data_IF_929201791672
#
_entry.id   IF_929201791672
#
_cell.length_a   1.000
_cell.length_b   1.000
_cell.length_c   1.000
_cell.angle_alpha   90.00
_cell.angle_beta   90.00
_cell.angle_gamma   90.00
#
_symmetry.space_group_name_H-M   'P 1'
#
loop_
_entity.id
_entity.type
_entity.pdbx_description
1 polymer ?
#
# COMPACT_ATOMS: atom_id res chain seq x y z
N UNK A 1 19.21 2.24 -23.90
CA UNK A 1 18.52 3.89 -23.40
C UNK A 1 19.72 4.14 -22.46
N UNK A 2 20.52 3.97 -21.34
CA UNK A 2 22.11 4.56 -20.60
C UNK A 2 23.12 4.24 -21.47
N UNK A 3 23.06 3.29 -22.65
CA UNK A 3 23.93 3.69 -23.88
C UNK A 3 23.89 4.61 -24.51
N UNK A 4 22.47 5.34 -25.21
CA UNK A 4 22.57 6.54 -25.92
C UNK A 4 22.55 7.83 -24.98
N UNK A 5 22.36 7.55 -23.91
CA UNK A 5 22.57 9.39 -22.94
C UNK A 5 24.15 9.29 -22.70
N UNK A 6 24.83 8.47 -22.65
CA UNK A 6 26.50 8.08 -22.88
C UNK A 6 27.14 8.76 -24.07
N UNK A 7 26.56 8.38 -24.88
CA UNK A 7 26.61 8.70 -26.51
C UNK A 7 26.11 10.17 -26.76
N UNK A 8 24.71 10.50 -26.12
CA UNK A 8 24.50 12.21 -25.85
C UNK A 8 25.44 13.43 -25.30
N UNK A 9 26.01 12.53 -24.23
CA UNK A 9 26.88 13.52 -23.54
C UNK A 9 28.23 13.41 -23.59
N UNK A 10 28.80 12.56 -24.46
CA UNK A 10 30.38 13.01 -24.87
C UNK A 10 29.95 14.10 -26.23
N UNK A 11 29.03 14.50 -26.39
CA UNK A 11 28.27 15.73 -27.74
C UNK A 11 28.45 16.68 -26.53
N UNK A 12 28.28 17.39 -25.54
CA UNK A 12 28.22 18.35 -24.34
C UNK A 12 29.87 18.63 -23.81
N UNK A 13 29.66 19.84 -22.92
CA UNK A 13 31.23 20.01 -22.48
C UNK A 13 30.93 19.28 -21.15
N UNK A 14 32.10 18.91 -20.83
CA UNK A 14 32.23 18.38 -19.53
C UNK A 14 31.50 18.37 -18.25
N UNK A 15 31.43 19.88 -17.98
CA UNK A 15 31.08 20.73 -16.92
C UNK A 15 28.95 20.08 -16.43
N UNK A 16 28.56 20.25 -18.01
CA UNK A 16 27.25 20.14 -18.04
C UNK A 16 26.89 18.54 -17.96
N UNK A 17 28.30 17.83 -18.77
CA UNK A 17 28.03 16.00 -18.22
C UNK A 17 27.78 16.02 -16.94
N UNK A 18 29.22 16.21 -15.92
CA UNK A 18 29.01 16.67 -14.68
C UNK A 18 27.47 16.64 -13.92
N UNK A 19 27.10 17.57 -14.34
CA UNK A 19 26.29 18.13 -14.06
C UNK A 19 24.74 17.25 -14.09
N UNK A 20 24.57 16.62 -15.29
CA UNK A 20 23.18 15.92 -15.50
C UNK A 20 23.60 14.43 -15.00
N UNK A 21 24.65 14.23 -14.87
CA UNK A 21 25.19 12.78 -14.29
C UNK A 21 25.00 12.80 -12.68
N UNK A 22 25.18 13.80 -12.08
CA UNK A 22 24.55 14.30 -10.92
C UNK A 22 23.70 13.78 -10.53
N UNK A 23 22.30 15.21 -11.58
CA UNK A 23 21.05 14.83 -11.75
C UNK A 23 20.48 13.99 -11.33
N UNK A 24 20.54 12.76 -12.41
CA UNK A 24 20.35 11.73 -12.90
C UNK A 24 20.64 10.84 -11.73
N UNK A 25 21.54 10.41 -11.12
CA UNK A 25 22.12 9.76 -10.02
C UNK A 25 21.29 10.33 -8.77
N UNK A 26 21.18 11.20 -8.46
CA UNK A 26 20.01 11.71 -7.71
C UNK A 26 18.75 11.23 -7.57
N UNK A 27 18.28 11.79 -8.46
CA UNK A 27 16.28 11.16 -8.91
C UNK A 27 16.81 9.10 -8.77
N UNK A 28 17.34 8.95 -9.11
CA UNK A 28 17.65 7.52 -9.08
C UNK A 28 17.68 6.99 -7.95
N UNK A 29 18.31 7.22 -7.11
CA UNK A 29 18.85 7.15 -5.78
C UNK A 29 17.09 7.56 -5.01
N UNK A 30 16.78 8.68 -5.18
CA UNK A 30 15.53 9.05 -4.79
C UNK A 30 14.20 8.25 -5.21
N UNK A 31 14.03 7.62 -6.48
CA UNK A 31 13.17 7.10 -6.87
C UNK A 31 13.17 5.43 -6.07
N UNK A 32 14.05 5.17 -6.14
CA UNK A 32 14.62 3.26 -5.53
C UNK A 32 14.44 3.61 -4.01
N UNK A 33 14.11 5.21 -3.42
CA UNK A 33 13.84 5.12 -1.69
C UNK A 33 12.60 4.50 -1.74
N UNK A 34 12.25 6.16 -1.86
CA UNK A 34 10.38 6.08 -2.54
C UNK A 34 9.67 4.80 -3.30
N UNK A 35 9.83 4.56 -4.14
CA UNK A 35 9.64 3.00 -4.37
C UNK A 35 9.76 1.95 -3.12
N UNK A 36 10.96 1.70 -2.38
CA UNK A 36 10.93 0.96 -1.58
C UNK A 36 10.04 1.36 -0.22
N UNK A 37 9.71 2.53 0.12
CA UNK A 37 8.89 2.87 0.81
C UNK A 37 7.70 3.15 0.55
N UNK A 38 7.29 2.82 -0.67
CA UNK A 38 5.59 3.04 -1.23
C UNK A 38 5.33 1.51 -1.28
N UNK A 39 6.54 0.56 -2.08
CA UNK A 39 5.96 -1.02 -1.22
C UNK A 39 6.29 -1.56 -0.41
N UNK A 40 6.90 -0.93 1.12
CA UNK A 40 6.76 -1.60 2.33
C UNK A 40 4.68 -1.29 2.97
N UNK A 41 4.82 0.59 2.20
CA UNK A 41 3.61 0.66 2.75
C UNK A 41 2.31 -0.32 2.22
N UNK A 42 2.28 -0.22 1.06
CA UNK A 42 1.28 -1.15 0.16
C UNK A 42 1.34 -2.80 0.77
N UNK A 43 2.27 -3.55 0.87
CA UNK A 43 2.65 -4.73 1.52
C UNK A 43 2.27 -4.75 2.86
N UNK A 44 2.14 -3.70 3.77
CA UNK A 44 1.39 -3.52 5.28
C UNK A 44 0.13 -3.48 4.80
N UNK A 45 -0.27 -2.86 4.61
CA UNK A 45 -1.80 -2.44 4.00
C UNK A 45 -2.49 -3.87 3.33
N UNK A 46 -1.73 -4.84 2.50
CA UNK A 46 -2.34 -5.88 2.04
C UNK A 46 -2.11 -7.10 2.92
N UNK A 47 -1.31 -7.15 4.03
CA UNK A 47 -1.31 -7.94 4.66
C UNK A 47 -2.59 -7.55 5.75
N UNK A 48 -2.89 -6.51 6.64
CA UNK A 48 -3.82 -5.98 6.84
C UNK A 48 -5.17 -7.10 6.62
N UNK A 49 -5.54 -6.25 5.20
CA UNK A 49 -6.54 -6.81 4.90
C UNK A 49 -6.67 -8.30 4.39
N UNK A 50 -5.78 -8.78 4.55
CA UNK A 50 -6.01 -10.64 4.59
C UNK A 50 -5.92 -11.13 5.81
N UNK A 51 -5.25 -10.71 7.06
CA UNK A 51 -5.31 -10.80 8.21
C UNK A 51 -6.75 -10.48 8.84
N UNK A 52 -7.42 -9.49 8.28
CA UNK A 52 -8.78 -9.24 8.49
C UNK A 52 -10.02 -10.33 8.23
N UNK A 53 -9.59 -9.97 6.64
CA UNK A 53 -10.34 -11.73 5.82
C UNK A 53 -9.98 -13.37 6.56
N UNK A 54 -8.95 -13.10 7.06
CA UNK A 54 -8.41 -14.91 7.62
C UNK A 54 -9.29 -14.56 9.16
N UNK A 55 -8.99 -13.64 9.34
CA UNK A 55 -9.49 -14.02 11.29
C UNK A 55 -11.56 -14.22 10.85
N UNK A 56 -11.90 -13.49 10.10
CA UNK A 56 -13.72 -13.75 9.69
C UNK A 56 -14.11 -14.68 9.26
N UNK A 57 -13.18 -15.01 8.32
CA UNK A 57 -13.08 -16.64 7.91
C UNK A 57 -13.14 -17.78 8.88
N UNK A 58 -12.18 -17.26 9.84
CA UNK A 58 -11.46 -18.59 11.09
C UNK A 58 -12.68 -18.25 12.60
N UNK A 59 -12.94 -17.26 12.55
CA UNK A 59 -13.68 -16.84 13.76
C UNK A 59 -14.98 -17.22 13.77
N UNK A 60 -15.57 -16.87 12.39
CA UNK A 60 -17.16 -16.52 12.51
C UNK A 60 -17.77 -17.51 10.70
N UNK A 61 -16.30 -18.15 10.31
CA UNK A 61 -16.70 -19.02 9.41
C UNK A 61 -17.41 -18.50 8.22
N UNK A 62 -17.12 -16.89 7.90
CA UNK A 62 -17.36 -16.39 7.23
C UNK A 62 -16.54 -16.00 5.89
N UNK A 63 -16.59 -16.74 4.31
CA UNK A 63 -15.64 -17.21 3.33
C UNK A 63 -15.66 -16.18 2.72
N UNK A 64 -16.89 -15.84 1.83
CA UNK A 64 -17.04 -15.59 0.68
C UNK A 64 -18.01 -14.24 0.44
N UNK A 65 -17.60 -12.68 1.02
CA UNK A 65 -19.12 -11.89 0.98
C UNK A 65 -18.98 -10.55 0.03
N UNK A 66 -19.75 -9.63 -0.23
CA UNK A 66 -19.64 -8.39 -0.38
C UNK A 66 -18.55 -7.39 0.02
N UNK A 67 -18.83 -7.87 1.59
CA UNK A 67 -18.31 -7.27 2.52
C UNK A 67 -16.55 -7.42 2.28
N UNK A 68 -15.78 -8.74 2.44
CA UNK A 68 -14.65 -8.90 2.30
C UNK A 68 -14.16 -7.84 0.86
N UNK A 69 -14.75 -7.93 -0.22
CA UNK A 69 -14.07 -7.34 -1.33
C UNK A 69 -14.17 -6.11 -1.22
N UNK A 70 -15.12 -5.13 -0.20
CA UNK A 70 -15.40 -3.46 0.08
C UNK A 70 -13.93 -3.70 1.05
N UNK A 71 -13.56 -4.08 2.16
CA UNK A 71 -12.39 -4.41 2.67
C UNK A 71 -10.83 -4.18 2.10
N UNK A 72 -10.81 -5.03 0.48
CA UNK A 72 -9.98 -5.59 -0.43
C UNK A 72 -9.41 -3.22 -0.67
N UNK A 73 -10.70 -2.82 -0.71
CA UNK A 73 -10.50 -1.55 -1.13
C UNK A 73 -10.25 -0.37 -0.48
N UNK A 74 -10.20 -0.55 1.35
CA UNK A 74 -9.81 0.28 2.11
C UNK A 74 -8.07 0.54 2.15
N UNK A 75 -7.86 1.91 2.02
CA UNK A 75 -6.46 2.37 1.39
C UNK A 75 -5.69 2.37 2.45
N UNK A 76 -6.22 3.17 3.56
CA UNK A 76 -5.41 3.26 4.79
C UNK A 76 -5.13 2.44 6.40
N UNK A 77 -3.97 1.93 6.30
CA UNK A 77 -3.48 0.97 6.89
C UNK A 77 -4.26 1.05 8.96
N UNK A 78 -4.06 2.65 8.76
CA UNK A 78 -4.54 2.96 10.35
C UNK A 78 -6.28 2.45 10.46
N UNK A 79 -6.54 2.74 9.50
CA UNK A 79 -8.25 2.15 9.16
C UNK A 79 -8.89 0.80 9.45
N UNK A 80 -7.57 -0.01 9.01
CA UNK A 80 -7.19 -1.50 8.95
C UNK A 80 -7.27 -1.89 10.45
N UNK A 81 -5.92 -1.42 10.98
CA UNK A 81 -5.45 -1.76 12.24
C UNK A 81 -6.70 -0.99 13.11
N UNK A 82 -7.48 0.04 13.72
CA UNK A 82 -8.54 0.13 13.97
C UNK A 82 -9.74 -0.97 14.06
N UNK A 83 -10.17 -1.21 13.13
CA UNK A 83 -10.85 -2.30 12.30
C UNK A 83 -10.71 -3.24 13.39
N UNK A 84 -9.12 -3.74 12.91
CA UNK A 84 -8.60 -5.38 13.54
C UNK A 84 -8.86 -5.33 15.23
N UNK A 85 -8.64 -4.09 15.72
CA UNK A 85 -8.75 -4.28 16.86
C UNK A 85 -10.33 -4.09 17.32
N UNK A 86 -10.79 -3.07 16.99
CA UNK A 86 -12.76 -3.59 17.24
C UNK A 86 -13.13 -4.79 17.04
N UNK A 87 -12.40 -5.90 15.85
CA UNK A 87 -13.00 -6.95 15.50
C UNK A 87 -12.70 -7.87 16.47
N UNK A 88 -11.76 -7.89 17.29
CA UNK A 88 -11.26 -8.81 18.53
C UNK A 88 -11.83 -8.60 19.55
N UNK A 89 -12.24 -7.50 19.98
CA UNK A 89 -13.52 -7.62 21.20
C UNK A 89 -15.12 -8.14 20.46
N UNK A 90 -15.11 -8.24 19.50
CA UNK A 90 -16.74 -8.88 18.83
C UNK A 90 -16.62 -10.40 19.39
N UNK A 91 -18.01 -10.84 19.78
CA UNK A 91 -17.84 -12.11 20.32
C UNK A 91 -19.74 -12.50 18.99
N UNK A 92 -19.96 -11.89 18.09
CA UNK A 92 -20.99 -12.26 17.36
C UNK A 92 -20.13 -11.87 15.86
N UNK A 93 -20.83 -12.60 14.88
CA UNK A 93 -20.92 -12.41 13.37
C UNK A 93 -21.41 -10.62 12.61
N UNK A 94 -22.95 -10.78 13.40
CA UNK A 94 -23.27 -9.04 13.21
C UNK A 94 -22.46 -8.45 13.79
N UNK A 95 -22.65 -8.37 15.15
CA UNK A 95 -21.53 -7.00 15.21
C UNK A 95 -19.99 -6.73 14.49
N UNK A 96 -19.69 -7.87 14.27
CA UNK A 96 -18.32 -7.77 13.05
C UNK A 96 -18.55 -7.28 11.96
N UNK A 97 -19.55 -7.61 11.54
CA UNK A 97 -20.21 -7.14 9.77
C UNK A 97 -20.69 -5.79 10.21
N UNK A 98 -21.80 -5.49 11.00
CA UNK A 98 -21.82 -3.79 11.34
C UNK A 98 -20.75 -2.63 11.71
N UNK A 99 -19.73 -3.60 12.46
CA UNK A 99 -18.73 -2.74 12.60
C UNK A 99 -17.48 -2.73 11.38
N UNK A 100 -17.29 -3.82 10.40
CA UNK A 100 -17.07 -3.70 8.92
C UNK A 100 -17.38 -2.53 8.33
N UNK A 101 -18.95 -2.52 7.84
CA UNK A 101 -19.84 -1.46 7.38
C UNK A 101 -19.47 -0.23 7.55
N UNK A 102 -19.59 -0.10 8.56
CA UNK A 102 -19.24 1.47 9.19
C UNK A 102 -18.10 2.12 8.75
N UNK A 103 -16.80 0.76 8.91
CA UNK A 103 -15.37 1.09 8.63
C UNK A 103 -15.49 1.35 6.98
N UNK A 104 -15.76 0.51 6.47
CA UNK A 104 -16.01 0.38 4.76
C UNK A 104 -16.68 2.09 4.90
N UNK A 105 -18.08 2.93 5.26
CA UNK A 105 -18.70 3.54 4.82
C UNK A 105 -17.80 5.33 5.36
N UNK A 106 -17.36 5.06 5.84
CA UNK A 106 -15.92 6.33 6.70
C UNK A 106 -14.85 6.13 5.34
N UNK A 107 -14.37 4.83 4.85
CA UNK A 107 -13.17 4.94 4.02
C UNK A 107 -13.39 4.94 2.31
N UNK A 108 -15.02 5.00 2.61
CA UNK A 108 -15.14 5.54 0.82
C UNK A 108 -16.14 6.74 0.64
N UNK A 109 -16.48 7.58 1.85
CA UNK A 109 -16.67 8.96 1.94
C UNK A 109 -15.52 9.91 1.42
#
# INVERSE_FOLDING_TARGET
EEEQLSQELGKINQKETDLIMQITTSWHEKGKIEGKIEGKIEGKIEKAREAICKFMAKRFGVDSGETMQKIKQIPALEILDSLMEELFATNTQEEARAIIDRYIARALQ
#
